data_IF_412164299018
#
_entry.id   IF_412164299018
#
_cell.length_a   1.000
_cell.length_b   1.000
_cell.length_c   1.000
_cell.angle_alpha   90.00
_cell.angle_beta   90.00
_cell.angle_gamma   90.00
#
_symmetry.space_group_name_H-M   'P 1'
#
loop_
_entity.id
_entity.type
_entity.pdbx_description
1 polymer ?
#
# COMPACT_ATOMS: atom_id res chain seq x y z
N UNK A 1 -7.31 48.44 5.85
CA UNK A 1 -7.15 47.08 6.84
C UNK A 1 -6.47 46.15 6.58
N UNK A 2 -5.58 45.41 5.96
CA UNK A 2 -5.25 44.14 5.75
C UNK A 2 -5.36 43.34 6.92
N UNK A 3 -6.45 42.92 7.54
CA UNK A 3 -6.44 41.15 8.25
C UNK A 3 -5.93 40.27 7.58
N UNK A 4 -5.02 39.51 8.25
CA UNK A 4 -4.64 38.10 7.80
C UNK A 4 -4.91 37.61 9.62
N UNK A 5 -5.41 35.77 8.60
CA UNK A 5 -5.84 35.07 9.53
C UNK A 5 -5.14 33.86 9.50
N UNK A 6 -4.44 33.02 10.35
CA UNK A 6 -4.10 31.97 10.36
C UNK A 6 -4.90 30.56 9.90
N UNK A 7 -4.36 29.89 8.99
CA UNK A 7 -5.15 28.43 8.48
C UNK A 7 -4.80 27.64 9.42
N UNK A 8 -5.32 26.40 8.91
CA UNK A 8 -5.07 25.23 9.82
C UNK A 8 -4.31 24.25 8.85
N UNK A 9 -3.46 23.66 9.64
CA UNK A 9 -2.40 22.72 9.13
C UNK A 9 -3.24 21.64 7.89
N UNK A 10 -2.75 21.82 6.81
CA UNK A 10 -2.93 21.05 5.79
C UNK A 10 -1.86 20.33 5.50
N UNK A 11 -2.27 18.51 5.85
CA UNK A 11 -1.65 17.32 5.24
C UNK A 11 -1.94 16.72 3.73
N UNK A 12 -0.81 16.70 3.41
CA UNK A 12 -0.69 15.55 2.45
C UNK A 12 -0.35 14.70 2.53
N UNK A 13 -1.03 13.40 2.02
CA UNK A 13 -0.08 11.45 1.99
C UNK A 13 -0.23 11.26 0.52
N UNK A 14 0.23 10.05 -0.04
CA UNK A 14 0.38 9.40 -0.81
C UNK A 14 -0.51 9.26 -1.22
N UNK A 15 -1.77 8.71 -0.08
CA UNK A 15 -2.93 8.33 -0.57
C UNK A 15 -4.02 9.65 -1.62
N UNK A 16 -3.41 11.07 -1.53
CA UNK A 16 -3.74 11.82 -1.86
C UNK A 16 -3.41 12.14 -3.81
N UNK A 17 -2.81 11.00 -3.76
CA UNK A 17 -1.38 11.33 -5.11
C UNK A 17 -2.13 10.12 -5.79
N UNK A 18 -2.87 9.09 -5.18
CA UNK A 18 -3.35 7.57 -5.44
C UNK A 18 -5.17 7.54 -6.37
N UNK A 19 -5.14 6.91 -7.20
CA UNK A 19 -6.78 6.84 -7.75
C UNK A 19 -6.62 5.59 -7.45
N UNK A 20 -7.95 4.95 -6.97
CA UNK A 20 -7.79 3.45 -6.39
C UNK A 20 -8.10 2.21 -7.84
N UNK A 21 -7.96 1.25 -7.82
CA UNK A 21 -7.86 0.88 -9.44
C UNK A 21 -8.52 -1.16 -8.54
N UNK A 22 -9.24 -1.20 -9.29
CA UNK A 22 -9.85 -2.35 -9.36
C UNK A 22 -9.09 -3.69 -10.33
N UNK A 23 -8.62 -4.62 -9.82
CA UNK A 23 -7.88 -5.51 -10.69
C UNK A 23 -8.57 -6.78 -10.01
N UNK A 24 -9.48 -7.66 -11.38
CA UNK A 24 -10.04 -8.92 -11.48
C UNK A 24 -9.20 -10.36 -11.65
N UNK A 25 -8.14 -10.20 -12.24
CA UNK A 25 -6.80 -10.84 -11.93
C UNK A 25 -5.39 -10.01 -11.71
N UNK A 26 -4.85 -9.83 -10.21
CA UNK A 26 -3.97 -9.29 -9.46
C UNK A 26 -2.57 -10.28 -10.49
N UNK A 27 -2.66 -11.46 -10.24
CA UNK A 27 -1.78 -12.15 -10.89
C UNK A 27 -1.42 -11.85 -12.33
N UNK A 28 -2.35 -11.76 -13.01
CA UNK A 28 -2.40 -11.34 -14.24
C UNK A 28 -1.16 -9.86 -14.53
N UNK A 29 -2.24 -9.23 -14.30
CA UNK A 29 -1.33 -7.76 -14.18
C UNK A 29 0.11 -7.27 -13.54
N UNK A 30 0.27 -8.37 -12.40
CA UNK A 30 1.56 -8.42 -11.87
C UNK A 30 2.70 -8.99 -12.60
N UNK A 31 2.02 -9.88 -13.60
CA UNK A 31 3.31 -10.31 -14.43
C UNK A 31 3.17 -9.98 -15.75
N UNK A 32 2.64 -8.94 -15.88
CA UNK A 32 2.51 -7.92 -17.34
C UNK A 32 3.45 -6.58 -17.16
N UNK A 33 3.25 -6.21 -15.81
CA UNK A 33 4.50 -5.21 -15.64
C UNK A 33 5.69 -5.53 -15.11
N UNK A 34 5.92 -7.57 -14.82
CA UNK A 34 7.16 -7.66 -14.73
C UNK A 34 7.95 -7.20 -13.63
N UNK A 35 8.72 -7.36 -13.11
CA UNK A 35 9.85 -7.66 -12.29
C UNK A 35 11.00 -6.34 -12.60
N UNK A 36 11.12 -5.68 -13.27
CA UNK A 36 12.12 -4.50 -13.43
C UNK A 36 12.31 -3.21 -12.90
N UNK A 37 10.78 -3.02 -12.13
CA UNK A 37 11.09 -1.57 -11.38
C UNK A 37 10.70 -2.47 -10.07
N UNK A 38 10.85 -3.70 -9.58
CA UNK A 38 10.16 -4.16 -8.43
C UNK A 38 11.47 -3.80 -7.43
N UNK A 39 10.54 -2.68 -6.40
CA UNK A 39 11.32 -2.94 -5.20
C UNK A 39 10.42 -3.85 -3.44
N UNK A 40 11.37 -4.14 -3.01
CA UNK A 40 10.76 -5.19 -1.75
C UNK A 40 11.75 -4.41 -0.73
N UNK A 41 11.04 -4.42 0.17
CA UNK A 41 11.17 -3.79 1.65
C UNK A 41 10.69 -4.26 3.04
N UNK A 42 11.48 -4.91 4.20
CA UNK A 42 11.01 -5.57 5.11
C UNK A 42 10.43 -4.78 6.64
N UNK A 43 9.36 -4.62 6.71
CA UNK A 43 9.11 -3.32 8.10
C UNK A 43 8.34 -4.56 9.12
N UNK A 44 8.82 -4.00 10.62
CA UNK A 44 8.10 -4.40 11.47
C UNK A 44 7.15 -3.30 12.78
N UNK A 45 5.95 -4.00 12.37
CA UNK A 45 4.71 -3.12 12.85
C UNK A 45 5.16 -3.48 14.38
N UNK A 46 5.76 -3.00 15.23
CA UNK A 46 5.62 -4.22 16.32
C UNK A 46 4.63 -4.26 17.54
N UNK A 47 3.86 -2.42 17.03
CA UNK A 47 2.32 -2.09 17.52
C UNK A 47 1.59 -2.30 17.46
N UNK A 48 1.38 -3.40 16.44
CA UNK A 48 -0.01 -3.97 15.65
C UNK A 48 0.43 -4.96 16.26
N UNK A 49 -1.15 -5.49 16.60
CA UNK A 49 -1.03 -6.84 17.02
C UNK A 49 -2.27 -7.97 16.36
N UNK A 50 -2.74 -7.27 15.64
CA UNK A 50 -3.69 -7.99 14.43
C UNK A 50 -3.58 -7.85 13.10
N UNK A 51 -3.33 -8.68 12.25
CA UNK A 51 -3.36 -8.72 10.97
C UNK A 51 -4.44 -7.60 10.15
N UNK A 52 -5.96 -7.85 10.64
CA UNK A 52 -6.80 -6.89 10.23
C UNK A 52 -6.44 -5.56 10.39
N UNK A 53 -6.11 -5.25 11.61
CA UNK A 53 -5.68 -3.90 12.07
C UNK A 53 -4.55 -2.99 11.03
N UNK A 54 -3.69 -4.48 10.76
CA UNK A 54 -2.06 -3.72 9.85
C UNK A 54 -3.26 -3.56 8.09
N UNK A 55 -3.30 -4.56 7.63
CA UNK A 55 -3.89 -4.20 6.51
C UNK A 55 -4.92 -3.10 6.74
N UNK A 56 -6.15 -3.09 7.51
CA UNK A 56 -6.10 -1.59 7.18
C UNK A 56 -5.59 -0.59 7.04
N UNK A 57 -5.03 -0.33 8.02
CA UNK A 57 -3.86 0.94 8.37
C UNK A 57 -3.22 0.84 6.86
N UNK A 58 -2.97 -0.06 6.18
CA UNK A 58 -1.99 0.22 4.79
C UNK A 58 -2.33 0.46 3.86
N UNK A 59 -3.91 -0.27 4.18
CA UNK A 59 -4.88 0.24 3.07
C UNK A 59 -5.33 1.88 3.25
N UNK A 60 -5.20 2.60 4.43
CA UNK A 60 -5.27 3.60 4.48
C UNK A 60 -4.39 4.68 4.07
N UNK A 61 -3.45 4.56 4.53
CA UNK A 61 -2.07 4.94 4.03
C UNK A 61 -1.65 4.98 2.54
N UNK A 62 -1.89 4.23 2.33
CA UNK A 62 -1.59 3.95 0.26
C UNK A 62 -2.43 4.26 -0.28
N UNK A 63 -3.34 4.02 0.32
CA UNK A 63 -5.04 4.77 -0.65
C UNK A 63 -5.38 4.04 -1.99
N UNK A 64 -4.58 2.87 -2.08
CA UNK A 64 -4.98 1.19 -3.11
C UNK A 64 -6.00 0.94 -3.12
N UNK A 65 -6.62 0.61 -3.78
CA UNK A 65 -7.94 -0.85 -3.63
C UNK A 65 -7.15 -1.86 -3.65
N UNK A 66 -8.00 -2.66 -2.65
CA UNK A 66 -7.84 -4.08 -2.35
C UNK A 66 -8.03 -5.01 -3.56
N UNK A 67 -7.70 -6.25 -4.00
CA UNK A 67 -8.10 -6.82 -5.10
C UNK A 67 -8.07 -8.38 -4.52
N UNK A 68 -9.09 -8.86 -5.32
CA UNK A 68 -9.83 -10.20 -4.79
C UNK A 68 -9.90 -10.72 -3.38
N UNK A 69 -10.63 -9.55 -2.98
CA UNK A 69 -10.96 -9.96 -1.02
C UNK A 69 -9.84 -9.83 -0.67
N UNK A 70 -8.67 -9.75 -0.82
CA UNK A 70 -7.54 -9.75 -0.17
C UNK A 70 -7.29 -8.95 1.46
N UNK A 71 -8.49 -8.18 1.14
CA UNK A 71 -8.85 -7.04 2.42
C UNK A 71 -9.97 -7.93 4.03
N UNK A 72 -9.69 -9.20 2.91
CA UNK A 72 -10.59 -10.31 4.35
C UNK A 72 -9.71 -11.32 4.83
N UNK A 73 -9.58 -11.00 6.03
CA UNK A 73 -8.45 -11.90 6.74
C UNK A 73 -9.17 -13.36 7.40
N UNK A 74 -9.12 -14.33 6.75
CA UNK A 74 -9.61 -15.69 7.57
C UNK A 74 -9.45 -15.46 9.25
N UNK A 75 -10.23 -16.32 9.75
CA UNK A 75 -9.94 -16.04 11.29
C UNK A 75 -8.90 -17.23 11.35
N UNK A 76 -8.23 -17.15 12.73
CA UNK A 76 -6.94 -17.72 13.12
C UNK A 76 -5.84 -17.96 12.47
N UNK A 77 -6.00 -17.20 11.58
CA UNK A 77 -4.25 -17.27 10.65
C UNK A 77 -3.65 -15.74 11.30
N UNK A 78 -2.15 -16.75 11.12
CA UNK A 78 -0.93 -15.91 11.60
C UNK A 78 0.05 -15.20 10.49
N UNK A 79 -0.44 -15.59 9.11
CA UNK A 79 -0.18 -14.90 7.81
C UNK A 79 -1.11 -14.63 6.88
N UNK A 80 -0.94 -13.41 6.39
CA UNK A 80 -1.76 -12.94 5.33
C UNK A 80 -1.09 -12.50 4.17
N UNK A 81 -1.46 -12.12 2.94
CA UNK A 81 -1.03 -11.77 1.57
C UNK A 81 -1.85 -10.69 1.38
N UNK A 82 -1.90 -9.28 1.49
CA UNK A 82 -2.95 -8.40 0.95
C UNK A 82 -2.17 -8.01 -0.46
N UNK A 83 -3.39 -7.71 -1.28
CA UNK A 83 -2.88 -7.25 -3.05
C UNK A 83 -3.60 -5.93 -3.25
N UNK A 84 -2.67 -4.86 -3.73
CA UNK A 84 -3.59 -3.94 -3.53
C UNK A 84 -3.16 -3.00 -5.00
N UNK A 85 -4.16 -2.31 -5.56
CA UNK A 85 -3.72 -1.67 -6.84
C UNK A 85 -4.33 -0.52 -7.14
N UNK A 86 -3.65 0.47 -7.89
CA UNK A 86 -3.85 1.62 -8.25
C UNK A 86 -3.51 2.40 -9.03
N UNK A 87 -3.21 3.93 -9.15
CA UNK A 87 -2.76 4.49 -10.70
C UNK A 87 -2.30 5.76 -10.17
N UNK A 88 -0.89 5.64 -9.99
CA UNK A 88 -0.05 7.02 -9.43
C UNK A 88 -0.31 8.07 -10.08
N UNK A 89 0.00 9.36 -10.00
CA UNK A 89 -0.03 10.55 -10.49
C UNK A 89 0.52 10.45 -12.27
N UNK A 90 -0.06 10.62 -12.98
CA UNK A 90 0.21 10.87 -14.59
C UNK A 90 0.08 9.51 -15.63
N UNK A 91 -0.86 8.74 -14.51
CA UNK A 91 -1.30 7.70 -15.28
C UNK A 91 -0.76 6.53 -14.92
N UNK A 92 0.37 6.34 -14.07
CA UNK A 92 1.15 5.25 -13.62
C UNK A 92 0.55 4.11 -12.51
N UNK A 93 0.42 2.77 -13.30
CA UNK A 93 -0.17 1.83 -12.91
C UNK A 93 0.64 1.22 -11.84
N UNK A 94 0.10 1.38 -10.59
CA UNK A 94 0.93 1.09 -9.33
C UNK A 94 0.33 -0.29 -8.98
N UNK A 95 1.16 -1.33 -9.00
CA UNK A 95 0.79 -2.73 -7.90
C UNK A 95 1.49 -3.28 -6.97
N UNK A 96 0.77 -3.28 -5.46
CA UNK A 96 1.40 -3.76 -4.59
C UNK A 96 0.73 -4.82 -3.56
N UNK A 97 2.23 -6.19 -3.28
CA UNK A 97 1.66 -7.10 -2.75
C UNK A 97 2.54 -6.73 -1.35
N UNK A 98 1.66 -6.85 -0.47
CA UNK A 98 1.92 -7.20 0.79
C UNK A 98 2.06 -8.45 1.82
N UNK A 99 2.87 -9.35 1.95
CA UNK A 99 3.04 -10.10 3.10
C UNK A 99 2.98 -10.39 4.68
N UNK A 100 1.77 -10.05 5.30
CA UNK A 100 2.24 -10.24 6.42
C UNK A 100 2.41 -11.41 7.44
N UNK A 101 2.86 -11.38 8.66
CA UNK A 101 3.25 -12.33 9.77
C UNK A 101 3.30 -12.05 10.91
N UNK A 102 2.08 -12.45 11.85
CA UNK A 102 1.89 -12.65 13.29
C UNK A 102 2.53 -13.07 13.55
N UNK A 103 3.63 -12.55 15.09
CA UNK A 103 4.52 -13.39 15.79
C UNK A 103 4.44 -13.08 17.24
N UNK A 104 5.45 -12.04 17.73
CA UNK A 104 5.44 -10.84 18.26
C UNK A 104 4.96 -9.62 18.15
N UNK A 105 3.94 -9.35 17.24
CA UNK A 105 3.73 -8.29 16.64
C UNK A 105 3.44 -8.61 14.85
N UNK A 106 3.11 -8.06 14.19
CA UNK A 106 2.90 -7.91 12.85
C UNK A 106 4.14 -7.78 11.96
N UNK A 107 5.22 -8.69 11.30
CA UNK A 107 6.11 -8.40 10.19
C UNK A 107 5.22 -8.39 9.18
N UNK A 108 6.43 -6.70 8.35
CA UNK A 108 5.78 -6.93 7.19
C UNK A 108 6.59 -7.15 5.42
N UNK A 109 6.20 -8.18 4.56
CA UNK A 109 6.93 -7.50 3.56
C UNK A 109 6.16 -7.49 2.12
N UNK A 110 6.77 -5.89 1.97
CA UNK A 110 6.10 -4.99 1.07
C UNK A 110 7.00 -5.10 -0.29
N UNK A 111 6.20 -5.23 -1.32
CA UNK A 111 6.54 -5.44 -2.47
C UNK A 111 5.84 -4.64 -3.78
N UNK A 112 6.63 -3.68 -4.46
CA UNK A 112 5.94 -2.96 -4.92
C UNK A 112 6.57 -3.03 -6.68
N UNK A 113 5.66 -2.61 -7.81
CA UNK A 113 5.63 -2.55 -9.01
C UNK A 113 5.41 -1.22 -9.80
N UNK A 114 5.25 -0.80 -10.98
CA UNK A 114 4.61 0.09 -11.34
C UNK A 114 5.98 0.19 -12.78
N UNK A 115 4.56 0.99 -14.10
CA UNK A 115 5.49 1.11 -14.88
C UNK A 115 6.55 1.95 -15.37
N UNK A 116 6.64 2.58 -13.95
CA UNK A 116 7.81 3.50 -13.91
C UNK A 116 8.93 3.41 -12.81
N UNK A 117 9.75 3.13 -12.68
CA UNK A 117 11.13 2.78 -11.81
C UNK A 117 10.99 3.85 -10.45
N UNK A 118 10.54 5.10 -10.63
CA UNK A 118 10.89 6.10 -9.40
C UNK A 118 9.61 5.59 -8.71
N UNK A 119 8.47 4.95 -8.85
CA UNK A 119 7.34 4.93 -8.12
C UNK A 119 7.18 4.42 -7.27
N UNK A 120 8.23 2.71 -6.88
CA UNK A 120 8.48 1.94 -6.09
C UNK A 120 8.85 2.72 -5.26
N UNK A 121 10.01 3.44 -5.24
CA UNK A 121 10.49 4.14 -4.13
C UNK A 121 9.41 4.91 -3.19
N UNK A 122 8.61 5.85 -3.89
CA UNK A 122 8.17 6.89 -3.37
C UNK A 122 6.82 6.24 -3.23
N UNK A 123 6.41 4.91 -3.23
CA UNK A 123 5.45 4.62 -2.48
C UNK A 123 5.78 3.55 -1.21
N UNK A 124 7.19 2.89 -1.25
CA UNK A 124 7.61 2.39 0.03
C UNK A 124 8.03 3.05 0.81
N UNK A 125 8.68 4.44 0.77
CA UNK A 125 8.76 5.64 1.51
C UNK A 125 7.70 6.04 2.56
N UNK A 126 6.91 5.77 1.52
CA UNK A 126 5.12 6.22 2.55
C UNK A 126 5.16 5.74 3.55
N UNK A 127 5.79 4.00 3.92
CA UNK A 127 5.26 3.03 4.79
C UNK A 127 6.55 3.59 5.74
N UNK A 128 6.63 5.27 6.83
CA UNK A 128 7.64 5.40 7.85
C UNK A 128 6.82 5.56 9.20
#
# INVERSE_FOLDING_TARGET
YDDEYELEEFRLSVSDYVQRLTKTNFSAAWEELGPSSELEETFALTSMNSLEKASKSIIAILGLQPCERSDKIPEGKNAHTLLLAGIYRGGVEVLVRVKLALVDGVTMQLTVRAENEDVPELITSSIE
#
